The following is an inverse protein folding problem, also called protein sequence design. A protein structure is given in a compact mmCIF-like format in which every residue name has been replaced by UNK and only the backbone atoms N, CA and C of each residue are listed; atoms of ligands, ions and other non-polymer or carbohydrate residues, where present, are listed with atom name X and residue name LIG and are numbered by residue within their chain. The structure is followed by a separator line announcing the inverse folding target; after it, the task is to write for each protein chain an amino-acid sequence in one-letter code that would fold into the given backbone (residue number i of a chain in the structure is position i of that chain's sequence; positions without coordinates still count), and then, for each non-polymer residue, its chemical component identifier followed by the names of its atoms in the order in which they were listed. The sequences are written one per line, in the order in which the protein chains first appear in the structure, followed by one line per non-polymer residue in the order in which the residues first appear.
data_IF_248842380865
#
_entry.id   IF_248842380865
#
_cell.length_a   1.000
_cell.length_b   1.000
_cell.length_c   1.000
_cell.angle_alpha   90.00
_cell.angle_beta   90.00
_cell.angle_gamma   90.00
#
_symmetry.space_group_name_H-M   'P 1'
#
loop_
_entity.id
_entity.type
_entity.pdbx_description
1 polymer ?
#
# COMPACT_ATOMS: atom_id res chain seq x y z
N UNK A 1 17.32 71.24 12.24
CA UNK A 1 16.12 71.24 13.58
C UNK A 1 15.72 69.82 13.35
N UNK A 2 15.77 68.58 13.01
CA UNK A 2 15.12 67.38 13.83
C UNK A 2 14.18 67.89 13.62
N UNK A 3 13.21 66.43 12.56
CA UNK A 3 12.93 64.78 13.22
C UNK A 3 13.26 64.38 12.14
N UNK A 4 14.21 63.33 11.55
CA UNK A 4 14.25 62.22 10.69
C UNK A 4 13.45 61.11 12.32
N UNK A 5 12.72 60.25 11.61
CA UNK A 5 12.74 58.56 12.45
C UNK A 5 11.55 58.96 13.44
N UNK A 6 10.01 58.00 12.73
CA UNK A 6 9.02 57.45 13.76
C UNK A 6 8.72 56.12 12.81
N UNK A 7 10.33 55.57 12.86
CA UNK A 7 9.98 54.00 12.41
C UNK A 7 9.28 53.42 13.60
N UNK A 8 8.70 51.84 12.92
CA UNK A 8 8.22 50.87 13.66
C UNK A 8 7.45 50.95 14.69
N UNK A 9 6.48 49.91 14.45
CA UNK A 9 5.56 49.14 15.48
C UNK A 9 4.42 48.85 15.36
N UNK A 10 3.37 48.55 14.11
CA UNK A 10 2.35 48.07 14.03
C UNK A 10 2.47 47.64 12.54
N UNK A 11 3.47 46.88 12.31
CA UNK A 11 3.50 45.63 10.90
C UNK A 11 4.41 44.40 11.27
N UNK A 12 3.79 43.70 12.44
CA UNK A 12 4.71 43.07 13.20
C UNK A 12 4.00 42.09 13.85
N UNK A 13 2.42 41.99 13.72
CA UNK A 13 1.32 41.17 14.34
C UNK A 13 0.38 40.20 13.16
N UNK A 14 0.44 40.57 11.75
CA UNK A 14 -0.37 40.10 11.19
C UNK A 14 0.82 38.92 10.51
N UNK A 15 1.67 38.32 10.41
CA UNK A 15 1.88 37.40 9.63
C UNK A 15 2.93 36.04 10.45
N UNK A 16 2.47 35.57 11.16
CA UNK A 16 2.10 34.56 12.21
C UNK A 16 0.75 33.53 11.77
N UNK A 17 -0.46 33.73 11.14
CA UNK A 17 -0.93 32.86 10.78
C UNK A 17 -1.19 32.13 9.28
N UNK A 18 0.25 32.18 8.39
CA UNK A 18 -0.09 31.22 7.30
C UNK A 18 1.39 30.07 7.39
N UNK A 19 1.31 29.61 8.55
CA UNK A 19 2.59 28.74 8.61
C UNK A 19 1.68 27.40 9.13
N UNK A 20 1.05 26.22 8.53
CA UNK A 20 0.55 25.32 9.21
C UNK A 20 -0.29 24.47 8.95
N UNK A 21 -0.17 24.54 7.28
CA UNK A 21 -0.53 23.20 6.49
C UNK A 21 0.54 22.55 5.96
N UNK A 22 1.81 21.57 6.93
CA UNK A 22 1.95 20.64 6.40
C UNK A 22 1.08 19.22 5.90
N UNK A 23 0.41 19.06 4.96
CA UNK A 23 0.19 18.35 4.36
C UNK A 23 1.77 17.72 3.62
N UNK A 24 2.26 16.98 4.68
CA UNK A 24 3.14 16.15 4.40
C UNK A 24 2.49 14.83 4.44
N UNK A 25 2.14 14.39 3.18
CA UNK A 25 1.58 12.95 2.67
C UNK A 25 3.50 12.90 2.60
N UNK A 26 4.01 12.34 3.64
CA UNK A 26 5.10 11.48 3.39
C UNK A 26 4.90 10.47 2.58
N UNK A 27 5.76 10.45 1.23
CA UNK A 27 5.60 9.41 0.41
C UNK A 27 6.92 8.10 1.19
N UNK A 28 6.22 7.36 2.01
CA UNK A 28 6.64 6.11 2.50
C UNK A 28 6.90 5.54 0.87
N UNK A 29 7.67 4.78 1.10
CA UNK A 29 8.26 3.63 0.04
C UNK A 29 6.61 3.11 -0.40
N UNK A 30 6.41 2.76 -1.65
CA UNK A 30 5.46 1.76 -1.91
C UNK A 30 5.70 0.31 -1.26
N UNK A 31 5.77 0.08 -0.21
CA UNK A 31 6.62 -1.30 0.50
C UNK A 31 5.96 -2.57 0.29
N UNK A 32 4.67 -2.42 -0.41
CA UNK A 32 3.90 -3.93 -1.24
C UNK A 32 4.94 -4.12 -2.52
N UNK A 33 5.13 -3.41 -3.42
CA UNK A 33 5.77 -3.35 -4.56
C UNK A 33 7.04 -4.52 -4.03
N UNK A 34 6.90 -5.16 -5.84
CA UNK A 34 7.86 -6.47 -5.74
C UNK A 34 7.46 -7.77 -5.59
N UNK A 35 8.34 -8.76 -5.16
CA UNK A 35 8.24 -10.19 -5.42
C UNK A 35 8.00 -10.79 -3.97
N UNK A 36 6.97 -11.58 -3.77
CA UNK A 36 6.70 -11.97 -2.40
C UNK A 36 6.67 -13.58 -2.73
N UNK A 37 7.26 -14.68 -1.92
CA UNK A 37 6.89 -15.69 -2.15
C UNK A 37 5.95 -16.39 -0.87
N UNK A 38 5.15 -17.47 -0.83
CA UNK A 38 4.32 -18.25 0.23
C UNK A 38 5.50 -18.69 1.23
N UNK A 39 5.09 -19.14 2.07
CA UNK A 39 6.04 -20.10 3.09
C UNK A 39 6.27 -21.45 2.40
N UNK A 40 5.83 -22.15 1.79
CA UNK A 40 5.91 -22.97 1.02
C UNK A 40 7.10 -23.66 0.00
N UNK A 41 7.13 -21.50 -0.39
CA UNK A 41 8.20 -21.81 -1.69
C UNK A 41 7.58 -22.07 -2.94
N UNK A 42 6.36 -22.49 -3.49
CA UNK A 42 5.51 -22.81 -4.38
C UNK A 42 5.64 -21.83 -5.20
N UNK A 43 4.89 -20.68 -5.07
CA UNK A 43 4.43 -19.29 -5.61
C UNK A 43 5.20 -18.51 -5.14
N UNK A 44 5.10 -17.76 -6.29
CA UNK A 44 5.41 -15.96 -6.32
C UNK A 44 4.63 -15.32 -6.84
N UNK A 45 4.21 -14.01 -6.21
CA UNK A 45 3.36 -13.23 -6.58
C UNK A 45 4.51 -11.43 -6.68
N UNK A 46 4.24 -10.98 -7.54
CA UNK A 46 4.83 -9.39 -7.84
C UNK A 46 3.83 -8.28 -7.73
N UNK A 47 3.57 -7.84 -6.87
CA UNK A 47 2.64 -6.58 -6.78
C UNK A 47 3.52 -5.31 -7.65
N UNK A 48 2.32 -4.78 -8.51
CA UNK A 48 3.16 -3.95 -9.19
C UNK A 48 1.69 -2.48 -9.26
N UNK A 49 2.55 -1.78 -9.88
CA UNK A 49 1.41 -0.56 -9.37
C UNK A 49 0.60 -0.28 -10.37
N UNK A 50 -0.58 -0.09 -10.37
CA UNK A 50 -1.98 -0.19 -11.61
C UNK A 50 -3.23 1.44 -11.05
N UNK A 51 -2.30 2.46 -11.56
CA UNK A 51 -2.95 3.67 -11.31
C UNK A 51 -2.85 3.96 -9.82
N UNK A 52 -3.85 4.17 -8.94
CA UNK A 52 -4.03 4.66 -7.69
C UNK A 52 -3.98 3.27 -6.39
N UNK A 53 -3.85 1.77 -7.26
CA UNK A 53 -4.06 0.66 -6.46
C UNK A 53 -2.74 -0.41 -6.99
N UNK A 54 -2.73 -1.08 -6.51
CA UNK A 54 -1.77 -2.23 -6.64
C UNK A 54 -2.49 -3.62 -6.95
N UNK A 55 -1.54 -3.94 -8.09
CA UNK A 55 -2.14 -5.63 -8.38
C UNK A 55 -1.36 -6.58 -8.44
N UNK A 56 -1.35 -7.90 -8.05
CA UNK A 56 -0.31 -8.85 -7.79
C UNK A 56 -0.20 -10.09 -8.96
N UNK A 57 1.00 -10.02 -10.04
CA UNK A 57 1.11 -11.49 -11.01
C UNK A 57 1.90 -12.53 -10.52
N UNK A 58 1.43 -13.41 -10.78
CA UNK A 58 1.86 -14.82 -10.45
C UNK A 58 3.03 -15.00 -11.47
N UNK A 59 4.00 -14.95 -10.87
CA UNK A 59 5.50 -15.16 -11.78
C UNK A 59 6.16 -16.63 -11.42
N UNK A 60 6.00 -17.35 -10.15
CA UNK A 60 6.33 -18.26 -9.81
C UNK A 60 4.69 -19.48 -9.44
N UNK A 61 4.67 -20.65 -10.45
CA UNK A 61 3.49 -21.53 -9.41
C UNK A 61 3.69 -23.22 -10.06
N UNK A 62 3.51 -24.02 -9.33
CA UNK A 62 3.33 -25.28 -8.96
C UNK A 62 2.55 -25.88 -10.42
N UNK A 63 1.22 -25.18 -10.80
CA UNK A 63 0.69 -24.84 -11.56
C UNK A 63 1.03 -23.98 -13.02
N UNK A 64 1.52 -24.27 -13.78
CA UNK A 64 2.09 -23.46 -14.94
C UNK A 64 1.47 -22.50 -15.86
N UNK A 65 -0.02 -23.08 -15.86
CA UNK A 65 -1.58 -22.23 -16.36
C UNK A 65 -1.61 -20.79 -15.88
N UNK A 66 -1.05 -20.89 -14.34
CA UNK A 66 -1.85 -19.74 -14.05
C UNK A 66 -0.86 -19.21 -13.76
N UNK A 67 0.76 -18.59 -14.51
CA UNK A 67 1.64 -18.00 -14.43
C UNK A 67 0.87 -16.77 -15.14
N UNK A 68 1.53 -15.67 -14.83
CA UNK A 68 1.53 -14.67 -15.77
C UNK A 68 -0.57 -14.13 -15.22
N UNK A 69 -1.36 -14.55 -15.09
CA UNK A 69 -2.63 -14.05 -14.59
C UNK A 69 -2.26 -13.27 -13.11
N UNK A 70 -3.22 -12.42 -12.98
CA UNK A 70 -3.67 -11.37 -11.59
C UNK A 70 -4.18 -12.35 -11.10
N UNK A 71 -3.49 -12.73 -9.33
CA UNK A 71 -3.78 -13.05 -8.50
C UNK A 71 -4.51 -12.20 -7.38
N UNK A 72 -4.46 -10.90 -7.51
CA UNK A 72 -5.25 -9.91 -6.62
C UNK A 72 -4.94 -8.75 -7.72
N UNK A 73 -6.04 -8.23 -7.47
CA UNK A 73 -6.56 -7.04 -8.26
C UNK A 73 -7.03 -5.66 -6.94
N UNK A 74 -6.56 -4.23 -7.80
CA UNK A 74 -7.11 -3.30 -6.78
C UNK A 74 -6.92 -2.68 -5.63
N UNK A 75 -5.68 -3.58 -4.88
CA UNK A 75 -5.04 -3.44 -3.78
C UNK A 75 -5.01 -2.16 -3.59
N UNK A 76 -5.68 -1.16 -2.40
CA UNK A 76 -5.67 0.31 -2.25
C UNK A 76 -4.85 0.30 -0.46
N UNK A 77 -3.85 1.05 -0.36
CA UNK A 77 -2.94 1.61 0.67
C UNK A 77 -4.05 2.19 1.28
N UNK A 78 -4.09 2.01 2.88
CA UNK A 78 -4.99 2.76 3.63
C UNK A 78 -3.95 3.58 5.04
N UNK A 79 -3.06 2.85 5.13
CA UNK A 79 -1.77 4.26 6.02
C UNK A 79 -0.61 2.68 5.48
N UNK A 80 0.68 3.43 6.08
CA UNK A 80 1.60 2.61 6.14
C UNK A 80 1.42 0.77 6.30
N UNK A 81 1.94 -0.02 5.46
CA UNK A 81 1.70 -1.50 5.49
C UNK A 81 0.85 -1.67 5.32
N UNK A 82 -0.58 -1.35 5.21
CA UNK A 82 -1.49 -1.44 5.53
C UNK A 82 -2.69 -1.18 4.13
N UNK A 83 -3.19 -2.37 3.45
CA UNK A 83 -3.96 -2.21 2.15
C UNK A 83 -5.02 -3.05 2.18
N UNK A 84 -6.10 -2.63 1.47
CA UNK A 84 -7.27 -3.22 1.56
C UNK A 84 -8.42 -2.97 0.23
N UNK A 85 -9.48 -3.13 -0.01
CA UNK A 85 -10.40 -3.14 -1.29
C UNK A 85 -9.70 -3.70 -2.37
N UNK A 86 -9.16 -4.86 -1.88
CA UNK A 86 -8.98 -6.08 -3.14
C UNK A 86 -9.73 -6.96 -3.45
N UNK A 87 -9.77 -7.69 -4.51
CA UNK A 87 -10.14 -8.87 -5.00
C UNK A 87 -8.34 -9.90 -4.98
N UNK A 88 -9.19 -11.21 -4.42
CA UNK A 88 -8.33 -12.33 -4.68
C UNK A 88 -8.85 -12.97 -6.20
N UNK A 89 -8.18 -13.61 -7.07
CA UNK A 89 -9.28 -14.33 -8.13
C UNK A 89 -8.35 -16.30 -7.58
N UNK A 90 -9.36 -16.91 -7.24
CA UNK A 90 -8.99 -17.96 -7.22
C UNK A 90 -9.33 -19.13 -8.02
N UNK A 91 -8.25 -18.56 -8.49
CA UNK A 91 -8.03 -19.22 -10.40
C UNK A 91 -9.01 -20.51 -10.76
N UNK A 92 -7.93 -21.65 -10.01
CA UNK A 92 -8.50 -22.93 -10.01
C UNK A 92 -9.79 -23.25 -9.78
N UNK A 93 -10.64 -22.33 -8.68
CA UNK A 93 -12.02 -22.43 -8.79
C UNK A 93 -12.82 -21.26 -9.31
N UNK A 94 -12.69 -20.42 -10.34
CA UNK A 94 -12.93 -20.00 -11.05
C UNK A 94 -13.92 -18.47 -9.93
N UNK A 95 -13.19 -18.53 -8.92
CA UNK A 95 -14.01 -17.71 -7.84
C UNK A 95 -12.86 -16.32 -7.52
N UNK A 96 -13.61 -15.64 -6.39
CA UNK A 96 -13.27 -14.13 -6.02
C UNK A 96 -14.00 -14.16 -5.01
N UNK A 97 -12.63 -13.25 -4.07
CA UNK A 97 -12.75 -13.37 -2.76
C UNK A 97 -12.50 -11.88 -2.63
N UNK A 98 -13.13 -11.28 -1.20
CA UNK A 98 -12.40 -9.83 -1.11
C UNK A 98 -10.86 -10.51 -0.50
N UNK A 99 -10.22 -8.83 -0.51
CA UNK A 99 -8.89 -9.16 0.02
C UNK A 99 -8.17 -8.49 0.79
N UNK A 100 -7.57 -8.05 1.80
CA UNK A 100 -6.71 -7.30 2.43
C UNK A 100 -5.32 -7.80 2.23
N UNK A 101 -3.92 -7.08 2.75
CA UNK A 101 -2.96 -7.13 2.92
C UNK A 101 -2.17 -6.13 4.13
N UNK A 102 -1.64 -7.06 4.67
CA UNK A 102 -0.63 -6.09 5.85
C UNK A 102 0.83 -6.37 6.20
N UNK A 103 1.86 -5.68 5.82
CA UNK A 103 3.05 -6.01 6.18
C UNK A 103 3.25 -5.81 7.84
N UNK A 104 4.05 -6.70 8.04
CA UNK A 104 4.49 -6.49 10.17
C UNK A 104 5.54 -6.01 9.87
N UNK A 105 5.66 -5.78 11.53
CA UNK A 105 7.22 -5.12 11.49
C UNK A 105 8.45 -6.31 11.01
N UNK A 106 8.02 -7.65 11.12
CA UNK A 106 8.94 -8.42 10.68
C UNK A 106 9.50 -8.92 9.32
N UNK A 107 9.11 -7.61 8.78
CA UNK A 107 8.74 -7.77 6.81
C UNK A 107 8.68 -8.66 6.24
N UNK A 108 7.37 -9.79 6.91
CA UNK A 108 6.66 -10.65 6.35
C UNK A 108 5.12 -9.76 5.89
N UNK A 109 4.42 -10.15 4.99
CA UNK A 109 3.79 -10.20 4.20
C UNK A 109 2.23 -10.75 4.48
N UNK A 110 1.57 -10.53 5.46
CA UNK A 110 0.21 -11.49 6.06
C UNK A 110 -1.38 -10.76 4.32
N UNK A 111 -1.34 -11.87 3.39
CA UNK A 111 -2.58 -12.02 2.88
C UNK A 111 -4.21 -12.60 3.31
N UNK A 112 -4.53 -11.57 3.57
CA UNK A 112 -6.46 -12.06 4.07
C UNK A 112 -7.54 -12.50 3.25
N UNK A 113 -7.87 -13.71 2.75
CA UNK A 113 -8.95 -13.20 1.64
C UNK A 113 -10.28 -13.78 2.90
N UNK A 114 -11.23 -13.21 2.79
CA UNK A 114 -12.78 -13.17 3.11
C UNK A 114 -13.60 -13.53 2.10
N UNK A 115 -14.71 -14.33 2.31
CA UNK A 115 -15.77 -14.80 1.67
C UNK A 115 -17.05 -15.08 2.53
N UNK A 116 -17.99 -13.94 2.49
CA UNK A 116 -18.50 -13.95 3.72
C UNK A 116 -18.12 -13.67 5.04
N UNK A 117 -18.96 -14.70 6.28
CA UNK A 117 -18.11 -15.17 7.21
C UNK A 117 -16.84 -15.22 7.80
N UNK A 118 -16.44 -16.29 6.92
CA UNK A 118 -15.08 -17.21 6.86
C UNK A 118 -14.17 -16.35 6.10
N UNK A 119 -12.98 -16.39 6.42
CA UNK A 119 -11.82 -16.08 5.96
C UNK A 119 -10.11 -17.14 6.03
N UNK A 120 -9.22 -16.90 5.54
CA UNK A 120 -8.65 -17.57 5.50
C UNK A 120 -7.25 -16.49 5.47
N UNK A 121 -5.70 -16.33 6.65
CA UNK A 121 -4.54 -15.61 6.04
C UNK A 121 -3.62 -16.55 5.27
N UNK A 122 -2.70 -16.20 4.52
CA UNK A 122 -1.56 -16.68 4.81
C UNK A 122 -0.29 -15.29 4.83
N UNK A 123 0.74 -16.49 5.19
CA UNK A 123 2.06 -15.65 5.20
C UNK A 123 2.42 -15.60 4.24
N UNK A 124 3.54 -13.98 3.70
CA UNK A 124 4.47 -14.54 2.62
C UNK A 124 5.67 -13.23 3.18
N UNK A 125 6.69 -14.10 2.40
CA UNK A 125 8.44 -13.76 2.40
C UNK A 125 8.41 -13.01 1.30
N UNK A 126 9.36 -11.30 1.32
CA UNK A 126 10.09 -10.84 0.44
C UNK A 126 10.81 -11.72 -0.22
N UNK A 127 11.38 -11.33 -1.70
CA UNK A 127 12.06 -11.76 -2.35
C UNK A 127 12.79 -11.05 -2.62
#
# INVERSE_FOLDING_TARGET
MKNLLKTSKIIFSLLFFLIGINMQAQNSPDKILGKWTNEDKTRVIEFVKNGTSYDAVIRKAEDESVIGKKQITGLKRQQEGSYTNATVHIIKKGKTASCSAQITKDDHLNIKASYGMMSKTQVWNRL
#
